data_IF_671122145061
#
_entry.id   IF_671122145061
#
_cell.length_a   1.000
_cell.length_b   1.000
_cell.length_c   1.000
_cell.angle_alpha   90.00
_cell.angle_beta   90.00
_cell.angle_gamma   90.00
#
_symmetry.space_group_name_H-M   'P 1'
#
loop_
_entity.id
_entity.type
_entity.pdbx_description
1 polymer ?
#
# COMPACT_ATOMS: atom_id res chain seq x y z
N UNK A 1 7.23 0.75 -16.19
CA UNK A 1 6.15 0.38 -14.93
C UNK A 1 5.82 2.01 -14.24
N UNK A 2 4.23 1.77 -14.93
CA UNK A 2 3.20 2.76 -14.64
C UNK A 2 3.52 3.44 -13.29
N UNK A 3 3.32 4.42 -13.27
CA UNK A 3 3.41 5.69 -11.87
C UNK A 3 1.75 6.43 -11.51
N UNK A 4 1.86 6.21 -9.86
CA UNK A 4 0.53 6.74 -9.97
C UNK A 4 0.66 7.94 -8.95
N UNK A 5 -0.11 8.68 -9.77
CA UNK A 5 0.03 10.30 -9.86
C UNK A 5 -0.62 11.01 -9.15
N UNK A 6 -1.57 10.15 -8.20
CA UNK A 6 -2.89 11.00 -7.85
C UNK A 6 -1.88 11.27 -5.74
N UNK A 7 -2.61 12.61 -5.52
CA UNK A 7 -2.42 12.89 -4.11
C UNK A 7 -3.37 11.99 -3.20
N UNK A 8 -3.00 11.37 -1.89
CA UNK A 8 -3.53 10.94 -1.42
C UNK A 8 -3.80 12.23 -0.19
N UNK A 9 -5.27 11.81 0.54
CA UNK A 9 -5.52 12.63 1.60
C UNK A 9 -4.27 12.40 2.42
N UNK A 10 -4.12 13.42 3.31
CA UNK A 10 -3.05 13.87 4.98
C UNK A 10 -3.67 12.49 5.57
N UNK A 11 -2.86 12.52 6.71
CA UNK A 11 -2.96 11.45 8.25
C UNK A 11 -3.26 10.30 7.53
N UNK A 12 -2.22 9.47 6.26
CA UNK A 12 -2.15 8.43 5.96
C UNK A 12 -1.80 7.15 6.93
N UNK A 13 -2.30 5.94 7.06
CA UNK A 13 -1.59 5.34 8.07
C UNK A 13 -0.84 4.26 7.16
N UNK A 14 0.26 4.03 7.81
CA UNK A 14 1.19 3.47 7.17
C UNK A 14 2.05 2.24 8.49
N UNK A 15 1.33 1.06 7.78
CA UNK A 15 1.77 -0.17 8.76
C UNK A 15 2.98 -1.02 8.45
N UNK A 16 3.60 -1.55 9.55
CA UNK A 16 4.81 -2.12 9.50
C UNK A 16 4.59 -3.39 10.29
N UNK A 17 5.09 -4.82 9.33
CA UNK A 17 5.16 -5.86 9.81
C UNK A 17 6.22 -6.77 9.02
N UNK A 18 7.16 -6.80 9.92
CA UNK A 18 8.27 -7.26 10.10
C UNK A 18 8.66 -8.70 10.26
N UNK A 19 8.77 -9.98 9.22
CA UNK A 19 8.52 -10.93 9.22
C UNK A 19 9.97 -11.44 10.19
N UNK A 20 9.75 -12.25 11.17
CA UNK A 20 10.85 -12.72 11.94
C UNK A 20 10.55 -13.98 12.11
N UNK A 21 11.22 -14.73 12.35
CA UNK A 21 11.65 -16.09 12.97
C UNK A 21 11.90 -16.12 14.18
N UNK A 22 11.26 -16.68 15.10
CA UNK A 22 11.20 -16.75 16.22
C UNK A 22 11.46 -18.78 16.99
N UNK A 23 12.68 -18.76 17.51
CA UNK A 23 12.88 -20.13 17.80
C UNK A 23 12.89 -19.79 19.42
N UNK A 24 11.91 -21.17 20.08
CA UNK A 24 11.59 -21.44 21.63
C UNK A 24 12.68 -22.35 21.78
N UNK A 25 13.25 -22.13 23.38
CA UNK A 25 13.98 -23.41 23.66
C UNK A 25 13.24 -23.33 25.62
N UNK A 26 13.22 -24.48 25.30
CA UNK A 26 12.46 -25.37 26.75
C UNK A 26 12.66 -24.56 27.81
N UNK A 27 13.78 -23.86 28.06
CA UNK A 27 14.15 -22.76 29.24
C UNK A 27 13.62 -21.06 29.08
N UNK A 28 12.53 -21.50 28.60
CA UNK A 28 11.98 -19.70 27.93
C UNK A 28 12.61 -18.62 27.21
N UNK A 29 14.20 -19.43 26.55
CA UNK A 29 14.67 -18.46 26.04
C UNK A 29 14.03 -18.86 24.58
N UNK A 30 13.81 -17.30 23.54
CA UNK A 30 13.42 -17.14 22.24
C UNK A 30 14.75 -16.55 21.63
N UNK A 31 15.12 -17.27 20.33
CA UNK A 31 15.96 -16.26 19.48
C UNK A 31 15.12 -15.93 18.24
N UNK A 32 15.10 -14.57 18.14
CA UNK A 32 14.28 -14.16 16.99
C UNK A 32 15.14 -13.87 15.83
N UNK A 33 14.93 -13.49 14.72
CA UNK A 33 16.33 -13.10 13.60
C UNK A 33 14.99 -12.89 12.34
N UNK A 34 15.50 -12.09 11.53
CA UNK A 34 14.53 -11.90 10.14
C UNK A 34 14.73 -13.03 9.34
N UNK A 35 13.32 -12.92 8.93
CA UNK A 35 12.70 -13.79 8.10
C UNK A 35 12.68 -13.55 6.39
N UNK A 36 13.87 -14.10 5.84
CA UNK A 36 13.96 -13.34 4.58
C UNK A 36 14.27 -12.34 4.41
N UNK A 37 14.63 -12.03 2.78
CA UNK A 37 15.93 -10.59 2.55
C UNK A 37 14.55 -9.77 2.79
N UNK A 38 13.87 -9.27 2.48
CA UNK A 38 12.68 -8.25 2.36
C UNK A 38 11.71 -8.66 3.50
N UNK A 39 12.40 -8.36 4.57
CA UNK A 39 11.13 -8.74 6.20
C UNK A 39 10.52 -7.51 6.49
N UNK A 40 10.33 -6.21 6.01
CA UNK A 40 10.30 -5.57 6.61
C UNK A 40 9.56 -4.60 5.11
N UNK A 41 8.37 -5.01 4.49
CA UNK A 41 7.77 -4.51 3.77
C UNK A 41 6.23 -4.00 4.27
N UNK A 42 6.25 -2.75 3.53
CA UNK A 42 5.19 -1.80 4.43
C UNK A 42 3.82 -1.84 3.71
N UNK A 43 2.72 -1.66 4.45
CA UNK A 43 1.65 -1.55 3.95
C UNK A 43 0.94 -0.31 4.42
N UNK A 44 0.50 0.33 3.10
CA UNK A 44 -0.09 1.92 3.59
C UNK A 44 -1.47 1.64 2.70
N UNK A 45 -2.54 2.40 4.40
CA UNK A 45 -3.78 2.93 4.25
C UNK A 45 -3.75 4.17 3.60
N UNK A 46 -4.29 4.59 2.54
CA UNK A 46 -4.34 5.81 1.87
C UNK A 46 -5.88 5.67 1.28
N UNK A 47 -6.54 6.87 1.20
CA UNK A 47 -7.91 7.77 1.05
C UNK A 47 -7.64 8.52 0.46
N UNK A 48 -8.35 8.59 -1.17
CA UNK A 48 -8.10 9.77 -1.68
C UNK A 48 -9.60 10.14 -2.08
N UNK A 49 -9.68 11.57 -2.14
CA UNK A 49 -10.99 12.23 -2.37
C UNK A 49 -10.96 13.35 -4.07
N UNK A 50 -11.46 12.56 -5.13
CA UNK A 50 -11.52 13.55 -5.81
C UNK A 50 -13.17 13.78 -6.21
N UNK A 51 -13.39 14.37 -7.28
CA UNK A 51 -14.99 14.81 -8.46
C UNK A 51 -14.55 13.25 -9.03
N UNK A 52 -16.01 13.10 -9.42
CA UNK A 52 -16.40 11.93 -9.74
C UNK A 52 -15.49 11.41 -11.06
N UNK A 53 -15.44 12.57 -12.07
CA UNK A 53 -14.88 12.16 -13.40
C UNK A 53 -12.84 11.43 -13.22
N UNK A 54 -12.38 12.21 -11.83
CA UNK A 54 -11.18 11.83 -11.83
C UNK A 54 -11.14 10.32 -11.35
N UNK A 55 -11.87 10.40 -10.20
CA UNK A 55 -12.27 9.45 -9.46
C UNK A 55 -12.40 8.19 -10.30
N UNK A 56 -13.03 8.22 -11.50
CA UNK A 56 -13.22 6.68 -12.31
C UNK A 56 -11.71 6.18 -12.75
N UNK A 57 -11.01 7.24 -13.62
CA UNK A 57 -9.16 7.21 -13.95
C UNK A 57 -8.62 6.42 -12.46
N UNK A 58 -8.48 6.99 -11.62
CA UNK A 58 -8.22 6.20 -10.81
C UNK A 58 -8.47 5.11 -10.24
N UNK A 59 -9.83 4.78 -10.43
CA UNK A 59 -10.34 3.13 -10.58
C UNK A 59 -9.85 2.58 -11.37
N UNK A 60 -10.20 3.07 -12.62
CA UNK A 60 -9.54 2.18 -13.61
C UNK A 60 -7.79 2.01 -13.59
N UNK A 61 -6.96 2.89 -13.44
CA UNK A 61 -5.76 2.44 -12.79
C UNK A 61 -5.83 1.22 -12.24
N UNK A 62 -6.52 1.29 -10.75
CA UNK A 62 -6.28 0.22 -9.91
C UNK A 62 -6.51 -0.79 -10.60
N UNK A 63 -7.46 -1.07 -11.25
CA UNK A 63 -8.61 -2.24 -11.77
C UNK A 63 -7.50 -2.52 -13.05
N UNK A 64 -7.30 -2.09 -13.92
CA UNK A 64 -5.59 -2.07 -14.78
C UNK A 64 -4.66 -2.57 -13.78
N UNK A 65 -4.33 -2.95 -12.86
CA UNK A 65 -3.29 -3.74 -11.88
C UNK A 65 -3.50 -5.03 -11.83
N UNK A 66 -4.86 -4.61 -10.83
CA UNK A 66 -5.68 -5.52 -10.27
C UNK A 66 -5.04 -6.68 -9.22
N UNK A 67 -3.64 -6.03 -9.10
CA UNK A 67 -3.18 -6.39 -7.61
C UNK A 67 -2.00 -7.33 -7.89
N UNK A 68 -1.92 -7.58 -9.11
CA UNK A 68 -0.97 -8.37 -9.53
C UNK A 68 0.07 -7.91 -10.67
N UNK A 69 0.53 -6.84 -11.16
CA UNK A 69 0.89 -5.70 -11.49
C UNK A 69 1.13 -4.71 -10.32
N UNK A 70 2.87 -4.47 -10.11
CA UNK A 70 2.71 -3.83 -9.45
C UNK A 70 2.92 -1.78 -9.85
N UNK A 71 3.35 -0.95 -9.58
CA UNK A 71 2.95 0.14 -10.01
C UNK A 71 4.01 1.26 -9.29
N UNK A 72 4.35 1.92 -9.58
CA UNK A 72 5.55 3.05 -8.77
C UNK A 72 4.31 3.94 -7.87
N UNK A 73 4.85 4.71 -7.24
CA UNK A 73 3.93 5.41 -5.69
C UNK A 73 4.96 6.08 -5.18
N UNK A 74 4.87 7.17 -4.68
CA UNK A 74 5.98 8.22 -3.63
C UNK A 74 5.03 8.48 -2.69
N UNK A 75 5.23 8.13 -1.41
CA UNK A 75 4.46 8.39 -0.31
C UNK A 75 4.53 10.00 0.06
N UNK A 76 4.10 10.69 0.35
CA UNK A 76 3.78 11.59 1.19
C UNK A 76 5.30 12.53 1.94
N UNK A 77 5.77 11.70 2.58
CA UNK A 77 6.62 11.84 3.60
C UNK A 77 8.00 11.47 2.96
N UNK A 78 8.26 10.48 1.79
CA UNK A 78 9.26 10.14 1.55
C UNK A 78 9.78 10.88 0.12
N UNK A 79 11.02 10.92 -0.27
CA UNK A 79 11.46 11.35 -1.57
C UNK A 79 11.53 10.57 -2.59
N UNK A 80 11.56 8.99 -2.10
CA UNK A 80 11.75 8.12 -3.41
C UNK A 80 10.61 7.47 -3.44
N UNK A 81 10.18 7.00 -4.91
CA UNK A 81 9.36 6.18 -5.34
C UNK A 81 9.53 4.67 -4.73
N UNK A 82 8.54 3.83 -4.75
CA UNK A 82 8.22 2.87 -4.37
C UNK A 82 7.70 1.78 -5.32
N UNK A 83 7.70 0.59 -5.20
CA UNK A 83 7.03 -0.39 -5.68
C UNK A 83 5.77 -0.82 -5.06
N UNK A 84 4.71 -0.78 -5.36
CA UNK A 84 3.46 -1.21 -4.67
C UNK A 84 2.42 -2.05 -5.39
N UNK A 85 1.82 -3.04 -4.66
CA UNK A 85 0.43 -3.32 -5.25
C UNK A 85 -0.44 -3.18 -4.52
N UNK A 86 -1.62 -2.88 -5.03
CA UNK A 86 -2.93 -2.73 -4.83
C UNK A 86 -4.16 -3.60 -4.87
N UNK A 87 -4.11 -4.76 -3.95
CA UNK A 87 -5.02 -5.81 -3.89
C UNK A 87 -6.26 -5.78 -3.17
N UNK A 88 -6.50 -4.73 -2.35
CA UNK A 88 -7.97 -4.06 -2.08
C UNK A 88 -8.14 -2.80 -2.66
N UNK A 89 -9.30 -2.38 -2.82
CA UNK A 89 -9.85 -0.63 -2.89
C UNK A 89 -11.78 -0.54 -2.40
N UNK A 90 -11.74 0.31 -2.18
CA UNK A 90 -12.80 0.66 -1.91
C UNK A 90 -13.56 2.01 -2.78
N UNK A 91 -14.93 2.28 -2.75
CA UNK A 91 -15.05 3.70 -3.24
C UNK A 91 -16.40 3.79 -2.71
N UNK A 92 -16.83 5.34 -1.76
CA UNK A 92 -17.95 5.86 -1.22
C UNK A 92 -18.26 6.77 -2.37
N UNK A 93 -19.17 6.58 -3.56
CA UNK A 93 -19.67 7.61 -4.43
C UNK A 93 -20.88 8.10 -3.90
N UNK A 94 -19.92 9.69 -4.16
CA UNK A 94 -21.11 10.88 -3.79
C UNK A 94 -21.70 11.92 -4.89
N UNK A 95 -22.28 12.66 -4.87
CA UNK A 95 -22.90 13.27 -5.75
C UNK A 95 -22.04 14.09 -6.65
N UNK A 96 -20.91 14.38 -5.91
CA UNK A 96 -19.86 15.12 -6.69
C UNK A 96 -18.73 14.49 -6.80
N UNK A 97 -18.31 13.56 -5.93
CA UNK A 97 -17.02 13.44 -4.92
C UNK A 97 -17.20 12.34 -4.79
N UNK A 98 -15.79 11.61 -5.12
CA UNK A 98 -16.31 9.96 -4.59
C UNK A 98 -14.61 9.97 -3.65
N UNK A 99 -14.92 9.03 -2.68
CA UNK A 99 -13.73 8.86 -1.81
C UNK A 99 -13.59 7.62 -2.02
N UNK A 100 -12.05 7.14 -2.09
CA UNK A 100 -11.12 5.60 -2.58
C UNK A 100 -10.30 5.31 -1.64
N UNK A 101 -10.64 4.36 -0.89
CA UNK A 101 -10.00 3.57 0.30
C UNK A 101 -9.31 2.64 -0.22
N UNK A 102 -7.83 3.06 0.04
CA UNK A 102 -6.77 1.75 -0.83
C UNK A 102 -5.78 1.15 0.04
N UNK A 103 -5.18 -0.02 -0.12
CA UNK A 103 -4.67 -0.47 1.15
C UNK A 103 -3.23 -0.76 0.12
N UNK A 104 -2.10 -0.19 -0.25
CA UNK A 104 -1.03 -0.40 -1.18
C UNK A 104 0.22 -1.13 -0.20
N UNK A 105 0.45 -2.26 -0.46
CA UNK A 105 1.45 -3.29 0.03
C UNK A 105 3.06 -3.01 -0.84
N UNK A 106 3.77 -2.34 -0.59
CA UNK A 106 5.32 -2.31 -1.02
C UNK A 106 5.33 -3.83 -1.36
N UNK A 107 6.37 -3.60 -2.17
CA UNK A 107 6.84 -5.07 -3.09
C UNK A 107 7.73 -5.31 -4.07
N UNK A 108 8.87 -5.66 -4.27
CA UNK A 108 10.17 -5.38 -4.80
C UNK A 108 10.01 -6.55 -6.28
N UNK A 109 8.90 -6.51 -6.47
CA UNK A 109 8.08 -6.83 -7.86
C UNK A 109 7.56 -6.48 -8.93
#
# INVERSE_FOLDING_TARGET
MESFKWKVKPDMKKEFEPRVKSVKFGDGYEQRRPDGINNNLKKYNVTLIYINSESLRIESFLEKHAGVTAFLWKPPHQSELIQVICRKWSSSVGMIRTEITAEFEQTLF
#
